data_IF_648753067148
#
_entry.id   IF_648753067148
#
_cell.length_a   1.000
_cell.length_b   1.000
_cell.length_c   1.000
_cell.angle_alpha   90.00
_cell.angle_beta   90.00
_cell.angle_gamma   90.00
#
_symmetry.space_group_name_H-M   'P 1'
#
loop_
_entity.id
_entity.type
_entity.pdbx_description
1 polymer ?
#
# COMPACT_ATOMS: atom_id res chain seq x y z
N UNK A 1 11.29 11.45 30.27
CA UNK A 1 11.40 12.53 29.56
C UNK A 1 10.36 13.67 29.63
N UNK A 2 10.67 14.46 30.75
CA UNK A 2 9.89 15.54 31.08
C UNK A 2 9.66 16.94 29.53
N UNK A 3 8.37 17.04 29.24
CA UNK A 3 8.50 17.91 28.27
C UNK A 3 7.74 19.10 29.34
N UNK A 4 8.70 19.96 29.54
CA UNK A 4 8.25 21.53 29.93
C UNK A 4 6.97 21.91 28.74
N UNK A 5 6.14 22.50 29.00
CA UNK A 5 5.05 23.02 29.39
C UNK A 5 5.50 24.65 29.38
N UNK A 6 5.26 24.90 27.92
CA UNK A 6 5.91 26.17 27.82
C UNK A 6 4.69 27.30 27.83
N UNK A 7 4.61 28.10 28.78
CA UNK A 7 3.65 28.80 29.23
C UNK A 7 3.81 30.37 28.55
N UNK A 8 2.89 30.60 27.41
CA UNK A 8 3.27 31.81 26.90
C UNK A 8 2.63 33.05 27.95
N UNK A 9 3.13 33.51 27.95
CA UNK A 9 2.85 34.92 28.74
C UNK A 9 2.05 35.75 28.10
N UNK A 10 0.77 35.97 27.66
CA UNK A 10 0.00 37.41 27.33
C UNK A 10 0.49 38.35 27.53
N UNK A 11 0.68 39.28 27.23
CA UNK A 11 1.31 40.41 27.34
C UNK A 11 0.59 41.09 27.32
N UNK A 12 -0.59 41.41 28.02
CA UNK A 12 -1.38 42.68 28.62
C UNK A 12 -0.82 44.04 28.01
N UNK A 13 -1.43 44.67 26.77
CA UNK A 13 -0.95 46.07 26.96
C UNK A 13 -1.66 46.88 27.81
N UNK A 14 -0.59 47.58 28.36
CA UNK A 14 -0.91 48.53 29.22
C UNK A 14 -1.51 50.11 28.74
N UNK A 15 -2.34 50.87 28.71
CA UNK A 15 -3.21 51.56 28.16
C UNK A 15 -2.30 52.92 29.18
N UNK A 16 -2.11 53.84 28.59
CA UNK A 16 -1.46 55.03 28.83
C UNK A 16 -2.57 55.78 30.09
N UNK A 17 -1.50 56.25 30.90
CA UNK A 17 -1.94 56.61 32.61
C UNK A 17 -2.17 57.59 32.45
N UNK A 18 -3.47 58.12 32.01
CA UNK A 18 -4.12 58.98 32.84
C UNK A 18 -5.92 59.34 32.92
N UNK A 19 -6.18 59.11 34.11
CA UNK A 19 -7.71 59.18 34.78
C UNK A 19 -8.19 57.77 34.38
N UNK A 20 -7.04 56.61 35.90
CA UNK A 20 -7.73 55.40 36.14
C UNK A 20 -8.44 55.62 37.54
N UNK A 21 -9.79 55.94 37.57
CA UNK A 21 -10.50 55.80 38.80
C UNK A 21 -10.19 54.67 39.82
N UNK A 22 -10.29 55.19 41.31
CA UNK A 22 -9.83 53.93 42.33
C UNK A 22 -11.07 52.87 42.17
N UNK A 23 -12.31 53.72 41.73
CA UNK A 23 -13.73 52.49 41.74
C UNK A 23 -13.28 51.89 40.19
N UNK A 24 -12.69 51.82 39.38
CA UNK A 24 -12.36 51.08 38.09
C UNK A 24 -11.34 50.11 38.44
N UNK A 25 -10.67 50.30 39.50
CA UNK A 25 -9.48 49.33 39.90
C UNK A 25 -10.22 48.41 41.02
N UNK A 26 -11.09 48.52 41.83
CA UNK A 26 -11.43 47.66 43.13
C UNK A 26 -12.30 46.96 42.17
N UNK A 27 -12.95 47.18 41.00
CA UNK A 27 -13.79 46.53 40.23
C UNK A 27 -12.70 45.72 39.19
N UNK A 28 -11.73 46.14 38.69
CA UNK A 28 -10.59 44.89 38.28
C UNK A 28 -10.42 43.92 39.37
N UNK A 29 -10.14 43.88 40.33
CA UNK A 29 -9.59 43.38 41.20
C UNK A 29 -10.68 42.40 41.71
N UNK A 30 -11.70 42.75 41.41
CA UNK A 30 -12.69 41.76 42.27
C UNK A 30 -13.12 40.83 41.20
N UNK A 31 -12.95 41.69 39.27
CA UNK A 31 -12.99 40.91 38.40
C UNK A 31 -11.98 39.58 38.46
N UNK A 32 -10.69 40.00 38.64
CA UNK A 32 -9.42 39.30 38.41
C UNK A 32 -9.95 38.04 40.22
N UNK A 33 -10.39 38.29 41.30
CA UNK A 33 -10.69 37.71 42.32
C UNK A 33 -11.67 36.48 41.89
N UNK A 34 -12.66 36.60 40.81
CA UNK A 34 -14.01 36.13 40.31
C UNK A 34 -13.05 35.04 39.32
N UNK A 35 -12.24 35.10 38.48
CA UNK A 35 -11.56 34.67 37.59
C UNK A 35 -10.14 33.84 38.10
N UNK A 36 -9.70 33.92 39.37
CA UNK A 36 -8.71 33.32 39.84
C UNK A 36 -9.83 32.38 40.61
N UNK A 37 -10.88 32.31 41.57
CA UNK A 37 -11.85 31.18 42.01
C UNK A 37 -12.55 30.39 40.68
N UNK A 38 -12.62 30.57 39.82
CA UNK A 38 -13.06 30.09 38.81
C UNK A 38 -12.08 28.78 38.10
N UNK A 39 -11.23 29.57 37.96
CA UNK A 39 -9.61 28.93 37.66
C UNK A 39 -9.12 27.51 38.42
N UNK A 40 -9.38 28.35 39.94
CA UNK A 40 -8.94 27.12 41.02
C UNK A 40 -9.82 26.10 41.03
N UNK A 41 -11.38 26.53 40.54
CA UNK A 41 -12.24 25.48 41.02
C UNK A 41 -11.91 23.91 39.61
N UNK A 42 -11.66 24.99 38.14
CA UNK A 42 -11.29 23.95 37.11
C UNK A 42 -10.11 23.03 37.08
N UNK A 43 -9.06 23.96 38.44
CA UNK A 43 -8.07 23.22 38.35
C UNK A 43 -8.03 21.92 39.23
N UNK A 44 -8.94 22.31 40.39
CA UNK A 44 -9.13 20.73 41.54
C UNK A 44 -10.30 20.01 40.44
N UNK A 45 -11.03 19.99 39.77
CA UNK A 45 -11.69 19.61 38.69
C UNK A 45 -10.61 18.35 38.29
N UNK A 46 -9.99 19.42 37.31
CA UNK A 46 -9.14 18.85 36.16
C UNK A 46 -7.98 17.78 37.45
N UNK A 47 -7.82 18.42 38.47
CA UNK A 47 -6.79 17.50 39.45
C UNK A 47 -7.70 15.73 39.56
N UNK A 48 -9.41 15.94 39.67
CA UNK A 48 -9.93 14.85 40.48
C UNK A 48 -9.94 13.81 38.67
N UNK A 49 -10.24 14.65 37.34
CA UNK A 49 -9.98 14.08 36.23
C UNK A 49 -8.98 13.03 36.35
N UNK A 50 -7.57 13.60 36.62
CA UNK A 50 -6.31 13.33 36.02
C UNK A 50 -6.28 11.92 36.76
N UNK A 51 -6.61 11.80 38.34
CA UNK A 51 -6.37 10.92 38.92
C UNK A 51 -7.91 9.73 38.91
N UNK A 52 -8.70 9.98 38.43
CA UNK A 52 -9.73 8.74 37.63
C UNK A 52 -9.15 8.25 36.66
N UNK A 53 -8.59 9.03 35.51
CA UNK A 53 -8.18 8.39 34.57
C UNK A 53 -7.11 7.75 34.78
N UNK A 54 -5.96 8.33 36.12
CA UNK A 54 -4.85 7.34 36.12
C UNK A 54 -5.07 6.25 36.99
N UNK A 55 -6.58 6.12 37.68
CA UNK A 55 -7.27 4.60 38.21
C UNK A 55 -7.87 4.04 37.09
N UNK A 56 -8.40 4.23 36.12
CA UNK A 56 -7.99 3.68 34.69
C UNK A 56 -7.17 2.92 33.43
N UNK A 57 -6.25 3.67 34.03
CA UNK A 57 -5.15 3.15 32.93
C UNK A 57 -4.46 2.22 34.05
N UNK A 58 -4.40 2.32 35.47
CA UNK A 58 -3.75 1.09 36.44
C UNK A 58 -4.68 -0.03 36.16
N UNK A 59 -6.05 0.21 36.35
CA UNK A 59 -6.95 -0.95 36.07
C UNK A 59 -6.54 -1.81 34.74
N UNK A 60 -6.81 -1.29 33.63
CA UNK A 60 -6.26 -1.33 32.45
C UNK A 60 -5.11 -2.14 31.96
N UNK A 61 -4.13 -1.36 32.69
CA UNK A 61 -2.67 -2.65 33.45
C UNK A 61 -2.74 -3.72 33.68
N UNK A 62 -3.23 -3.67 34.31
CA UNK A 62 -3.76 -5.51 35.34
C UNK A 62 -4.51 -5.97 34.41
N UNK A 63 -5.69 -5.67 34.29
CA UNK A 63 -6.37 -6.79 32.91
C UNK A 63 -5.36 -6.94 31.99
N UNK A 64 -4.50 -6.21 31.30
CA UNK A 64 -3.44 -6.45 30.51
C UNK A 64 -2.28 -7.46 30.73
N UNK A 65 -2.00 -7.14 31.96
CA UNK A 65 -1.24 -8.02 32.23
C UNK A 65 -1.81 -9.62 33.28
N UNK A 66 -3.38 -10.04 32.98
CA UNK A 66 -3.32 -10.92 33.38
C UNK A 66 -3.77 -11.01 32.61
N UNK A 67 -4.19 -10.89 31.16
CA UNK A 67 -4.35 -11.18 29.50
C UNK A 67 -3.46 -11.94 28.83
N UNK A 68 -2.39 -11.10 29.34
CA UNK A 68 -0.33 -11.52 29.02
C UNK A 68 -0.49 -12.93 29.39
N UNK A 69 -0.91 -12.82 30.85
CA UNK A 69 -0.70 -14.21 31.84
C UNK A 69 -1.54 -15.42 31.49
N UNK A 70 -2.71 -15.15 31.29
CA UNK A 70 -3.83 -15.92 30.43
C UNK A 70 -3.22 -16.63 28.72
N UNK A 71 -2.18 -15.84 28.31
CA UNK A 71 -1.93 -15.97 26.74
C UNK A 71 -0.22 -16.89 27.25
N UNK A 72 0.25 -16.15 27.85
CA UNK A 72 1.29 -16.97 28.51
C UNK A 72 1.65 -18.51 28.64
N UNK A 73 0.43 -18.88 29.39
CA UNK A 73 0.21 -20.00 29.90
C UNK A 73 -0.45 -21.08 28.30
N UNK A 74 0.66 -21.29 27.68
CA UNK A 74 -0.05 -22.60 25.93
C UNK A 74 -0.67 -23.63 26.99
N UNK A 75 -1.24 -24.09 26.26
CA UNK A 75 -2.39 -25.49 26.23
C UNK A 75 -1.76 -26.13 26.06
N UNK A 76 0.03 -26.22 24.92
CA UNK A 76 0.81 -26.76 24.98
C UNK A 76 1.99 -27.42 26.28
N UNK A 77 1.52 -26.66 27.37
CA UNK A 77 2.12 -27.28 28.32
C UNK A 77 1.60 -28.61 29.04
N UNK A 78 0.37 -28.61 29.34
CA UNK A 78 -0.38 -30.01 29.71
C UNK A 78 -0.38 -30.99 28.95
N UNK A 79 -0.39 -31.26 27.73
CA UNK A 79 0.54 -31.85 26.82
C UNK A 79 1.83 -32.68 26.86
N UNK A 80 2.66 -31.93 27.21
CA UNK A 80 3.65 -32.13 27.32
C UNK A 80 4.40 -32.59 28.43
N UNK A 81 3.80 -32.51 29.87
CA UNK A 81 3.92 -32.80 30.81
C UNK A 81 3.67 -34.18 31.14
N UNK A 82 2.63 -34.68 30.64
CA UNK A 82 2.23 -36.16 30.31
C UNK A 82 3.05 -36.76 29.62
N UNK A 83 3.74 -36.28 28.50
CA UNK A 83 4.48 -36.92 27.27
C UNK A 83 5.98 -37.02 28.47
N UNK A 84 6.56 -36.15 29.23
CA UNK A 84 7.70 -35.83 29.84
C UNK A 84 7.93 -36.48 30.84
N UNK A 85 6.60 -37.08 31.80
CA UNK A 85 6.71 -38.13 32.79
C UNK A 85 7.25 -39.86 32.26
N UNK A 86 6.51 -40.04 31.16
CA UNK A 86 6.77 -41.28 30.57
C UNK A 86 8.40 -41.08 29.91
N UNK A 87 8.76 -40.33 29.64
CA UNK A 87 10.45 -39.77 29.17
C UNK A 87 11.24 -39.64 29.93
N UNK A 88 11.06 -39.50 31.72
CA UNK A 88 11.72 -39.51 32.90
C UNK A 88 11.96 -40.38 33.35
N UNK A 89 10.10 -40.96 33.95
CA UNK A 89 10.69 -42.44 34.18
C UNK A 89 11.66 -43.86 33.29
N UNK A 90 11.24 -43.64 31.78
CA UNK A 90 11.94 -44.52 30.58
C UNK A 90 13.51 -44.05 30.87
N UNK A 91 14.19 -42.54 31.14
CA UNK A 91 15.28 -42.68 31.32
C UNK A 91 15.77 -42.79 32.53
N UNK A 92 15.08 -42.78 33.70
CA UNK A 92 15.19 -43.47 35.18
C UNK A 92 15.73 -44.92 35.11
N UNK A 93 14.80 -45.81 34.53
CA UNK A 93 14.73 -47.02 33.99
C UNK A 93 16.02 -47.16 32.86
N UNK A 94 16.51 -46.60 32.41
CA UNK A 94 17.82 -46.49 31.29
C UNK A 94 18.85 -46.31 32.22
N UNK A 95 19.29 -45.18 33.02
CA UNK A 95 20.01 -45.15 34.11
C UNK A 95 20.10 -46.04 35.09
N UNK A 96 19.14 -46.65 35.28
CA UNK A 96 19.47 -48.00 36.67
C UNK A 96 19.82 -49.18 35.94
N UNK A 97 19.13 -49.80 35.24
CA UNK A 97 19.68 -51.25 34.60
C UNK A 97 19.63 -51.02 33.17
N UNK A 98 20.42 -50.15 32.58
CA UNK A 98 20.95 -50.17 31.18
C UNK A 98 20.18 -50.60 30.27
N UNK A 99 19.99 -50.57 29.06
CA UNK A 99 19.29 -50.75 27.35
C UNK A 99 18.73 -52.57 27.72
N UNK A 100 18.83 -53.14 29.11
CA UNK A 100 18.44 -54.43 28.93
C UNK A 100 17.04 -54.50 29.93
N UNK A 101 17.37 -53.19 30.97
CA UNK A 101 16.05 -53.18 31.55
C UNK A 101 14.36 -52.49 30.72
N UNK A 102 14.98 -51.44 29.66
CA UNK A 102 14.06 -51.21 28.63
C UNK A 102 13.28 -52.47 27.77
N UNK A 103 14.17 -53.45 27.48
CA UNK A 103 14.04 -54.64 26.80
C UNK A 103 13.09 -55.47 27.70
N UNK A 104 13.28 -55.23 28.57
CA UNK A 104 12.28 -56.38 30.05
C UNK A 104 10.47 -55.80 29.46
N UNK A 105 10.72 -54.04 29.25
CA UNK A 105 9.57 -53.56 28.94
C UNK A 105 7.98 -54.39 27.89
N UNK A 106 9.01 -54.80 27.04
CA UNK A 106 8.27 -55.33 25.68
C UNK A 106 8.85 -55.28 24.69
N UNK A 107 8.11 -56.42 23.48
CA UNK A 107 9.19 -56.47 22.22
C UNK A 107 9.09 -55.07 21.94
N UNK A 108 10.65 -55.31 20.93
CA UNK A 108 11.15 -53.91 20.55
C UNK A 108 10.03 -53.39 19.13
N UNK A 109 10.03 -52.52 19.50
CA UNK A 109 8.77 -51.59 18.48
C UNK A 109 10.19 -50.40 18.55
N UNK A 110 10.34 -50.48 17.14
CA UNK A 110 11.05 -49.28 16.75
C UNK A 110 10.18 -48.58 15.81
N UNK A 111 10.86 -47.01 16.26
CA UNK A 111 10.37 -46.03 15.23
C UNK A 111 11.02 -45.82 13.83
N UNK A 112 12.10 -46.43 13.90
CA UNK A 112 12.49 -46.60 12.32
C UNK A 112 12.32 -47.16 11.57
N UNK A 113 10.94 -48.59 11.79
CA UNK A 113 10.01 -49.55 10.14
C UNK A 113 9.06 -48.60 11.15
N UNK A 114 8.72 -48.86 9.69
CA UNK A 114 6.63 -48.57 9.63
C UNK A 114 6.18 -49.35 10.25
N UNK A 115 6.73 -50.84 9.78
CA UNK A 115 6.12 -52.07 10.28
C UNK A 115 6.04 -52.39 11.78
N UNK A 116 7.17 -51.84 12.65
CA UNK A 116 7.43 -52.19 14.06
C UNK A 116 7.10 -50.78 14.74
N UNK A 117 6.35 -50.39 14.41
CA UNK A 117 5.48 -48.93 14.93
C UNK A 117 5.66 -47.49 14.29
N UNK A 118 6.21 -47.68 13.54
CA UNK A 118 6.28 -46.32 12.63
C UNK A 118 5.46 -45.19 12.32
N UNK A 119 4.45 -46.55 12.22
CA UNK A 119 2.91 -45.71 11.97
C UNK A 119 1.58 -45.30 13.18
N UNK A 120 2.56 -45.79 14.24
CA UNK A 120 1.68 -45.58 15.79
C UNK A 120 1.88 -44.01 15.87
N UNK A 121 3.18 -43.65 15.47
CA UNK A 121 3.22 -42.26 15.69
C UNK A 121 2.36 -40.84 14.88
N UNK A 122 1.39 -40.43 15.64
CA UNK A 122 0.55 -39.40 15.02
C UNK A 122 1.86 -37.95 14.94
N UNK A 123 1.62 -38.33 12.78
CA UNK A 123 2.13 -37.23 11.95
C UNK A 123 1.44 -35.71 12.66
N UNK A 124 1.85 -35.57 13.20
CA UNK A 124 1.66 -33.26 13.75
C UNK A 124 1.40 -32.85 12.69
N UNK A 125 0.53 -32.80 11.73
CA UNK A 125 0.29 -32.29 10.50
C UNK A 125 -0.12 -30.97 10.84
N UNK A 126 0.61 -30.10 11.01
CA UNK A 126 0.04 -28.63 11.34
C UNK A 126 -1.42 -28.31 10.04
N UNK A 127 -2.33 -28.03 9.98
CA UNK A 127 -3.48 -27.54 9.54
C UNK A 127 -3.38 -26.42 8.85
N UNK A 128 -2.06 -25.55 9.07
CA UNK A 128 -1.82 -24.06 8.28
C UNK A 128 -1.10 -24.53 7.73
N UNK A 129 -1.68 -23.91 6.03
CA UNK A 129 -0.52 -23.90 5.07
C UNK A 129 0.35 -22.26 5.44
N UNK A 130 1.49 -22.60 4.69
CA UNK A 130 2.35 -21.48 4.79
C UNK A 130 2.15 -20.51 3.78
N UNK A 131 1.56 -19.61 3.07
CA UNK A 131 1.45 -18.99 2.22
C UNK A 131 2.59 -18.28 1.81
N UNK A 132 3.23 -18.23 0.74
CA UNK A 132 4.28 -17.50 0.32
C UNK A 132 3.60 -16.02 0.09
N UNK A 133 4.32 -15.11 0.61
CA UNK A 133 4.22 -13.59 0.23
C UNK A 133 4.73 -12.96 -1.70
N UNK A 134 3.41 -12.78 -2.13
CA UNK A 134 3.43 -12.02 -3.29
C UNK A 134 3.01 -10.83 -3.54
N UNK A 135 4.12 -10.36 -4.74
CA UNK A 135 3.91 -8.76 -4.83
C UNK A 135 2.79 -8.51 -5.22
N UNK A 136 2.38 -7.11 -4.66
CA UNK A 136 0.96 -6.84 -5.26
C UNK A 136 1.00 -5.53 -5.96
N UNK A 137 0.49 -5.11 -7.42
CA UNK A 137 0.33 -3.83 -7.81
C UNK A 137 -0.37 -2.94 -6.57
N UNK A 138 0.22 -1.96 -6.41
CA UNK A 138 -0.18 -1.04 -5.64
C UNK A 138 -1.52 0.20 -6.86
N UNK A 139 -1.52 0.10 -7.63
CA UNK A 139 -2.14 0.84 -8.97
C UNK A 139 -3.45 1.34 -8.62
N UNK A 140 -4.29 0.08 -7.88
CA UNK A 140 -5.71 0.65 -7.42
C UNK A 140 -6.02 1.10 -6.08
N UNK A 141 -4.83 1.45 -5.56
CA UNK A 141 -4.38 2.29 -4.09
C UNK A 141 -4.46 4.03 -3.94
N UNK A 142 -3.09 4.06 -5.48
CA UNK A 142 -2.75 5.32 -5.90
C UNK A 142 -3.95 5.95 -6.89
N UNK A 143 -4.73 5.09 -7.87
CA UNK A 143 -5.64 5.94 -8.87
C UNK A 143 -7.58 5.66 -8.25
N UNK A 144 -8.17 6.70 -9.30
CA UNK A 144 -9.07 6.76 -8.83
C UNK A 144 -9.79 5.25 -9.10
N UNK A 145 -10.68 4.92 -8.46
CA UNK A 145 -11.58 3.46 -8.79
C UNK A 145 -13.22 3.87 -8.26
N UNK A 146 -13.72 3.56 -9.63
CA UNK A 146 -15.25 3.91 -9.45
C UNK A 146 -16.10 2.12 -9.83
N UNK A 147 -17.18 2.68 -9.46
CA UNK A 147 -17.97 1.05 -9.80
C UNK A 147 -18.82 1.85 -11.14
N UNK A 148 -19.46 0.63 -12.01
CA UNK A 148 -20.18 1.32 -12.81
C UNK A 148 -21.11 0.44 -13.00
N UNK A 149 -22.41 0.50 -13.72
CA UNK A 149 -23.64 -0.82 -13.61
C UNK A 149 -23.49 -1.09 -15.18
N UNK A 150 -22.96 0.01 -16.23
CA UNK A 150 -22.70 -0.18 -17.56
C UNK A 150 -21.74 -0.60 -18.28
N UNK A 151 -22.06 -1.09 -19.03
CA UNK A 151 -20.47 -1.65 -20.40
C UNK A 151 -20.24 -0.43 -20.82
N UNK A 152 -21.07 1.12 -21.01
CA UNK A 152 -20.71 2.06 -21.50
C UNK A 152 -20.51 3.02 -21.00
N UNK A 153 -18.97 3.41 -20.35
CA UNK A 153 -18.85 4.19 -19.61
C UNK A 153 -18.13 5.04 -20.64
N UNK A 154 -18.57 6.66 -20.03
CA UNK A 154 -18.00 7.55 -21.17
C UNK A 154 -17.95 8.79 -19.98
N UNK A 155 -16.65 9.89 -20.37
CA UNK A 155 -16.89 10.98 -19.41
C UNK A 155 -16.06 11.58 -20.73
N UNK A 156 -16.73 12.90 -20.38
CA UNK A 156 -16.12 14.21 -21.04
C UNK A 156 -14.74 14.89 -20.28
N UNK A 157 -13.73 15.75 -21.21
CA UNK A 157 -12.80 15.97 -20.82
C UNK A 157 -12.15 16.86 -21.70
N UNK A 158 -12.33 18.34 -20.72
CA UNK A 158 -11.64 19.53 -21.52
C UNK A 158 -10.30 19.55 -21.64
N UNK A 159 -10.47 19.57 -23.29
CA UNK A 159 -8.55 19.75 -24.29
C UNK A 159 -8.08 20.86 -24.50
N UNK A 160 -9.25 21.91 -24.34
CA UNK A 160 -8.63 23.05 -25.07
C UNK A 160 -9.67 24.24 -23.69
N UNK A 161 -8.36 24.71 -23.39
CA UNK A 161 -9.53 26.50 -22.97
C UNK A 161 -9.43 27.48 -24.06
N UNK A 162 -10.94 28.18 -23.44
CA UNK A 162 -11.31 29.54 -24.17
C UNK A 162 -10.10 30.61 -24.05
N UNK A 163 -9.97 31.64 -25.14
CA UNK A 163 -8.79 32.12 -25.35
C UNK A 163 -10.04 33.51 -24.94
N UNK A 164 -8.84 33.98 -24.27
CA UNK A 164 -9.20 35.64 -23.46
C UNK A 164 -8.34 37.04 -23.90
N UNK A 165 -9.07 38.32 -24.17
CA UNK A 165 -8.11 39.18 -24.79
C UNK A 165 -8.60 40.34 -23.86
N UNK A 166 -7.72 41.22 -23.86
CA UNK A 166 -7.75 42.66 -23.42
C UNK A 166 -8.22 43.50 -24.65
N UNK A 167 -9.42 43.95 -24.03
CA UNK A 167 -9.92 45.49 -25.34
C UNK A 167 -9.39 46.65 -24.94
N UNK A 168 -9.10 47.97 -25.83
CA UNK A 168 -9.79 49.25 -25.37
C UNK A 168 -10.82 49.39 -25.85
N UNK A 169 -11.70 50.59 -25.53
CA UNK A 169 -12.88 50.73 -25.63
C UNK A 169 -13.30 51.12 -26.91
N UNK A 170 -12.22 51.57 -27.91
CA UNK A 170 -12.56 51.55 -29.13
C UNK A 170 -12.47 50.42 -29.92
N UNK A 171 -11.75 49.39 -29.38
CA UNK A 171 -10.91 48.64 -30.32
C UNK A 171 -12.23 47.33 -30.52
N UNK A 172 -12.30 46.73 -32.05
CA UNK A 172 -12.76 45.65 -32.66
C UNK A 172 -12.41 44.67 -31.28
N UNK A 173 -13.73 43.96 -31.50
CA UNK A 173 -13.34 42.33 -30.32
C UNK A 173 -13.49 41.31 -31.61
N UNK A 174 -12.54 40.97 -31.70
CA UNK A 174 -11.85 39.50 -32.28
C UNK A 174 -12.74 38.25 -31.76
N UNK A 175 -13.43 37.65 -32.40
CA UNK A 175 -13.61 36.36 -32.38
C UNK A 175 -12.33 35.76 -31.24
N UNK A 176 -12.66 34.94 -30.44
CA UNK A 176 -11.84 33.99 -29.83
C UNK A 176 -12.45 32.52 -29.27
N UNK A 177 -11.16 31.66 -29.39
CA UNK A 177 -11.26 29.85 -29.53
C UNK A 177 -12.67 29.52 -28.51
N UNK A 178 -14.10 28.84 -28.74
CA UNK A 178 -14.33 28.25 -27.42
C UNK A 178 -13.83 27.14 -26.88
N UNK A 179 -13.62 26.38 -25.94
CA UNK A 179 -13.35 25.26 -24.87
C UNK A 179 -13.86 24.07 -26.11
N UNK A 180 -12.87 23.13 -25.78
CA UNK A 180 -12.78 21.98 -26.76
C UNK A 180 -13.14 21.02 -25.72
N UNK A 181 -13.74 19.83 -26.03
CA UNK A 181 -14.04 18.53 -24.94
C UNK A 181 -13.68 17.15 -26.09
N UNK A 182 -13.09 16.80 -25.50
CA UNK A 182 -12.49 15.46 -25.71
C UNK A 182 -13.92 14.00 -24.83
N UNK A 183 -14.30 13.32 -25.65
CA UNK A 183 -15.11 11.86 -24.65
C UNK A 183 -14.14 10.56 -24.41
N UNK A 184 -13.96 10.72 -23.48
CA UNK A 184 -13.04 9.06 -23.09
C UNK A 184 -13.89 7.78 -22.63
N UNK A 185 -13.40 7.28 -23.14
CA UNK A 185 -14.90 5.75 -23.07
C UNK A 185 -13.55 5.00 -22.28
N UNK A 186 -14.20 4.00 -21.27
CA UNK A 186 -13.45 2.80 -20.89
C UNK A 186 -13.74 1.25 -21.56
N UNK A 187 -12.25 1.15 -21.01
CA UNK A 187 -12.12 -0.23 -22.24
C UNK A 187 -12.53 -1.26 -20.91
N UNK A 188 -13.53 -2.62 -20.85
CA UNK A 188 -13.47 -3.42 -20.25
C UNK A 188 -12.71 -4.75 -21.05
N UNK A 189 -12.11 -5.63 -19.62
CA UNK A 189 -11.56 -6.81 -19.75
C UNK A 189 -13.02 -7.86 -19.20
N UNK A 190 -12.70 -8.79 -19.40
CA UNK A 190 -13.36 -10.08 -18.16
C UNK A 190 -12.18 -10.96 -17.67
N UNK A 191 -11.92 -11.18 -16.65
CA UNK A 191 -10.35 -12.11 -16.07
C UNK A 191 -11.59 -13.21 -15.57
N UNK A 192 -11.77 -14.44 -15.76
CA UNK A 192 -11.61 -15.52 -15.37
C UNK A 192 -11.01 -16.81 -14.68
N UNK A 193 -11.39 -17.62 -13.81
CA UNK A 193 -10.56 -18.48 -13.49
C UNK A 193 -11.41 -19.83 -13.18
N UNK A 194 -10.92 -21.16 -13.69
CA UNK A 194 -11.92 -22.15 -13.27
C UNK A 194 -10.77 -23.42 -12.48
N UNK A 195 -10.56 -23.36 -11.91
CA UNK A 195 -9.70 -24.33 -10.88
C UNK A 195 -10.98 -25.43 -10.15
N UNK A 196 -10.61 -26.83 -10.61
CA UNK A 196 -11.33 -28.05 -10.35
C UNK A 196 -10.99 -28.36 -9.17
N UNK A 197 -11.40 -28.90 -8.55
CA UNK A 197 -11.42 -29.91 -7.10
C UNK A 197 -11.69 -30.99 -7.26
N UNK A 198 -11.19 -32.20 -6.94
CA UNK A 198 -11.89 -33.82 -6.47
C UNK A 198 -12.66 -33.92 -5.21
N UNK A 199 -13.95 -34.56 -5.38
CA UNK A 199 -14.47 -34.38 -4.61
C UNK A 199 -14.15 -35.20 -3.61
N UNK A 200 -13.40 -36.25 -3.38
CA UNK A 200 -12.42 -36.94 -2.05
C UNK A 200 -11.56 -36.05 -1.79
N UNK A 201 -10.93 -35.09 -2.30
CA UNK A 201 -10.06 -33.70 -1.56
C UNK A 201 -10.53 -32.80 -1.07
N UNK A 202 -11.87 -32.71 -1.18
CA UNK A 202 -13.06 -31.82 -0.58
C UNK A 202 -13.73 -32.09 0.70
N UNK A 203 -14.09 -33.81 0.88
CA UNK A 203 -13.99 -34.50 1.81
C UNK A 203 -13.04 -34.74 3.03
N UNK A 204 -11.76 -35.19 1.99
CA UNK A 204 -10.92 -35.73 2.74
C UNK A 204 -9.71 -35.04 3.45
N UNK A 205 -9.49 -33.35 2.63
CA UNK A 205 -8.44 -32.49 3.56
C UNK A 205 -8.86 -32.38 4.58
N UNK A 206 -7.41 -32.14 5.14
CA UNK A 206 -7.76 -31.56 6.67
C UNK A 206 -7.71 -30.08 6.99
N UNK A 207 -7.71 -29.64 5.82
CA UNK A 207 -7.46 -27.99 5.44
C UNK A 207 -9.16 -27.66 4.75
N UNK A 208 -9.12 -26.19 4.74
CA UNK A 208 -10.40 -26.20 4.01
C UNK A 208 -9.84 -25.59 2.73
N UNK A 209 -10.32 -26.35 1.39
CA UNK A 209 -9.38 -26.67 0.42
C UNK A 209 -10.04 -25.40 -0.44
N UNK A 210 -11.53 -25.49 -0.16
CA UNK A 210 -12.17 -24.36 -1.50
C UNK A 210 -12.21 -22.62 -0.88
N UNK A 211 -11.54 -22.52 0.15
CA UNK A 211 -11.37 -21.48 0.47
C UNK A 211 -9.86 -20.94 0.17
N UNK A 212 -9.22 -22.05 0.34
CA UNK A 212 -8.00 -21.74 -0.02
C UNK A 212 -7.87 -21.73 -1.60
N UNK A 213 -8.51 -22.38 -2.47
CA UNK A 213 -8.61 -22.26 -4.33
C UNK A 213 -9.14 -20.76 -4.29
N UNK A 214 -10.35 -20.32 -3.69
CA UNK A 214 -11.34 -19.13 -3.68
C UNK A 214 -9.95 -17.75 -3.14
N UNK A 215 -9.04 -17.98 -2.49
CA UNK A 215 -8.47 -16.95 -1.62
C UNK A 215 -7.03 -16.88 -3.15
N UNK A 216 -6.87 -17.96 -3.18
CA UNK A 216 -5.57 -18.33 -4.40
C UNK A 216 -6.08 -17.63 -6.11
N UNK A 217 -7.11 -17.63 -6.22
CA UNK A 217 -7.57 -17.14 -7.52
C UNK A 217 -8.16 -15.53 -6.97
N UNK A 218 -8.45 -15.09 -5.69
CA UNK A 218 -8.59 -13.23 -5.99
C UNK A 218 -7.01 -12.77 -5.84
N UNK A 219 -6.16 -13.32 -5.36
CA UNK A 219 -4.95 -13.19 -5.10
C UNK A 219 -4.22 -13.07 -6.91
N UNK A 220 -4.61 -13.68 -7.85
CA UNK A 220 -4.24 -14.05 -9.10
C UNK A 220 -4.60 -13.31 -9.68
N UNK A 221 -6.33 -12.94 -9.58
CA UNK A 221 -7.31 -11.59 -10.31
C UNK A 221 -6.38 -10.43 -10.40
N UNK A 222 -5.47 -9.43 -8.61
CA UNK A 222 -4.97 -8.64 -8.63
C UNK A 222 -3.68 -8.75 -9.31
N UNK A 223 -3.06 -9.52 -9.46
CA UNK A 223 -1.67 -9.38 -10.17
C UNK A 223 -1.98 -9.62 -11.33
N UNK A 224 -3.05 -10.17 -12.24
CA UNK A 224 -3.16 -9.92 -13.43
C UNK A 224 -3.86 -8.42 -14.05
N UNK A 225 -4.56 -7.98 -12.93
CA UNK A 225 -5.57 -6.24 -12.93
C UNK A 225 -4.08 -5.56 -13.13
N UNK A 226 -3.26 -5.88 -11.99
CA UNK A 226 -1.80 -4.78 -11.67
C UNK A 226 -1.48 -5.04 -13.18
N UNK A 227 -1.28 -5.75 -14.09
CA UNK A 227 -0.19 -5.77 -14.99
C UNK A 227 -0.97 -5.84 -16.50
N UNK A 228 -2.39 -5.47 -16.07
CA UNK A 228 -3.43 -4.83 -17.42
C UNK A 228 -3.66 -3.43 -17.22
N UNK A 229 -3.50 -3.52 -15.91
CA UNK A 229 -3.69 -1.41 -15.73
C UNK A 229 -2.06 -0.74 -16.35
N UNK A 230 -1.34 -1.46 -15.72
CA UNK A 230 -0.33 -0.98 -16.88
C UNK A 230 0.28 -1.01 -17.87
N UNK A 231 0.40 -2.11 -18.46
CA UNK A 231 0.64 -2.33 -20.35
C UNK A 231 -0.53 -3.29 -20.96
N UNK A 232 -1.79 -3.45 -20.27
CA UNK A 232 -2.51 -3.57 -21.11
C UNK A 232 -3.30 -3.10 -22.74
N UNK A 233 -3.51 -3.76 -23.63
CA UNK A 233 -3.73 -3.20 -25.09
C UNK A 233 -5.39 -2.74 -25.59
N UNK A 234 -5.57 -2.79 -23.64
CA UNK A 234 -7.33 -2.59 -24.61
C UNK A 234 -7.97 -4.05 -25.40
N UNK A 235 -6.98 -4.86 -26.01
CA UNK A 235 -8.21 -5.93 -26.78
C UNK A 235 -8.79 -6.79 -25.34
N UNK A 236 -9.66 -7.38 -25.18
CA UNK A 236 -9.88 -8.38 -24.04
C UNK A 236 -9.62 -7.87 -22.90
N UNK A 237 -8.84 -7.01 -22.63
CA UNK A 237 -8.11 -6.42 -21.40
C UNK A 237 -8.42 -4.63 -21.42
N UNK A 238 -8.39 -4.80 -20.06
CA UNK A 238 -8.34 -3.01 -19.93
C UNK A 238 -6.88 -2.60 -20.82
N UNK A 239 -7.53 -0.56 -20.58
CA UNK A 239 -6.38 -0.28 -21.50
C UNK A 239 -5.40 0.16 -20.20
N UNK A 240 -3.72 -0.36 -20.67
CA UNK A 240 -2.90 0.46 -19.74
C UNK A 240 -2.62 1.65 -19.85
N UNK A 241 -1.65 1.92 -18.82
CA UNK A 241 -0.87 3.30 -18.95
C UNK A 241 -0.19 3.44 -19.80
N UNK A 242 0.87 2.54 -20.35
CA UNK A 242 1.77 2.33 -21.27
C UNK A 242 1.27 2.17 -22.14
N UNK A 243 -0.12 1.81 -22.29
CA UNK A 243 -0.95 1.67 -23.79
C UNK A 243 -0.54 2.71 -25.24
N UNK A 244 0.23 2.46 -26.11
CA UNK A 244 0.38 3.39 -27.61
C UNK A 244 1.39 4.37 -26.97
N UNK A 245 1.96 4.53 -25.91
CA UNK A 245 3.02 5.00 -25.88
C UNK A 245 4.32 5.08 -27.02
N UNK A 246 5.22 5.55 -27.04
CA UNK A 246 6.41 5.47 -27.43
C UNK A 246 7.41 5.69 -26.89
N UNK A 247 7.72 4.44 -26.76
CA UNK A 247 9.04 3.93 -25.61
C UNK A 247 10.52 3.81 -26.43
N UNK A 248 11.15 4.75 -25.56
CA UNK A 248 12.84 4.91 -25.94
C UNK A 248 13.17 6.30 -27.04
N UNK A 249 11.87 7.30 -26.95
CA UNK A 249 12.22 8.75 -27.41
C UNK A 249 11.07 9.65 -27.13
N UNK A 250 11.03 10.78 -27.32
CA UNK A 250 10.49 11.60 -26.47
C UNK A 250 9.15 11.73 -27.51
N UNK A 251 8.02 11.84 -26.50
CA UNK A 251 6.98 11.56 -27.27
C UNK A 251 5.80 13.12 -26.60
N UNK A 252 5.52 14.03 -27.07
CA UNK A 252 4.58 14.96 -26.52
C UNK A 252 3.29 14.51 -26.07
N UNK A 253 2.91 15.25 -24.94
CA UNK A 253 1.72 15.28 -24.65
C UNK A 253 0.54 15.35 -25.90
N UNK A 254 -0.15 14.44 -25.81
CA UNK A 254 -1.49 14.71 -26.68
C UNK A 254 -3.29 14.17 -25.86
N UNK A 255 -3.41 15.62 -25.55
CA UNK A 255 -4.77 15.03 -24.74
C UNK A 255 -5.97 15.07 -25.75
N UNK A 256 -5.48 15.03 -26.63
CA UNK A 256 -6.99 14.28 -28.04
C UNK A 256 -7.33 12.83 -28.07
N UNK A 257 -5.95 12.36 -27.60
CA UNK A 257 -6.20 10.80 -27.67
C UNK A 257 -6.01 10.18 -26.54
N UNK A 258 -5.82 10.92 -25.30
CA UNK A 258 -5.42 10.80 -23.92
C UNK A 258 -4.17 9.68 -23.78
N UNK A 259 -2.97 10.45 -24.60
CA UNK A 259 -2.00 9.60 -24.50
C UNK A 259 -0.39 10.67 -23.40
N UNK A 260 -0.01 10.13 -22.93
CA UNK A 260 0.39 10.60 -21.74
C UNK A 260 2.49 10.85 -22.26
N UNK A 261 2.93 12.05 -21.93
CA UNK A 261 3.83 12.69 -22.14
C UNK A 261 4.77 11.47 -21.79
N UNK A 262 5.88 10.76 -23.07
CA UNK A 262 6.68 10.23 -22.78
C UNK A 262 8.44 11.39 -22.62
N UNK A 263 9.15 10.59 -21.64
CA UNK A 263 10.29 11.82 -21.60
C UNK A 263 11.73 10.69 -21.30
N UNK A 264 12.26 10.79 -22.40
CA UNK A 264 13.50 10.02 -22.43
C UNK A 264 14.59 10.49 -22.17
N UNK A 265 15.21 9.57 -21.72
CA UNK A 265 16.76 9.99 -21.03
C UNK A 265 18.03 10.50 -21.88
N UNK A 266 17.38 9.91 -23.12
CA UNK A 266 18.41 10.22 -23.89
C UNK A 266 19.69 9.47 -23.71
N UNK A 267 19.91 8.49 -22.96
CA UNK A 267 21.16 7.32 -22.64
C UNK A 267 20.64 5.87 -22.64
N UNK A 268 21.60 5.10 -23.89
CA UNK A 268 20.66 4.04 -23.48
C UNK A 268 21.15 3.18 -22.53
N UNK A 269 20.22 2.69 -22.31
CA UNK A 269 20.24 1.37 -20.43
C UNK A 269 20.49 2.10 -19.43
N UNK A 270 20.21 3.62 -19.91
CA UNK A 270 20.60 4.02 -18.09
C UNK A 270 19.48 5.66 -18.05
N UNK A 271 18.99 6.38 -17.12
CA UNK A 271 18.85 7.12 -16.71
C UNK A 271 19.47 8.45 -17.18
N UNK A 272 20.74 8.38 -17.35
CA UNK A 272 21.83 9.32 -17.93
C UNK A 272 23.16 9.21 -17.51
N UNK A 273 23.88 9.73 -18.11
CA UNK A 273 25.61 9.38 -18.44
C UNK A 273 26.62 9.60 -17.31
N UNK A 274 26.10 10.45 -16.20
CA UNK A 274 26.65 10.89 -15.00
C UNK A 274 25.10 10.56 -13.80
N UNK A 275 25.80 10.54 -12.90
CA UNK A 275 24.90 10.43 -11.05
C UNK A 275 24.24 11.75 -11.30
N UNK A 276 25.18 13.43 -11.91
CA UNK A 276 24.10 14.31 -11.94
C UNK A 276 23.18 14.81 -12.54
N UNK A 277 23.45 14.16 -14.01
CA UNK A 277 22.90 14.15 -15.23
C UNK A 277 21.60 13.28 -14.98
N UNK A 278 21.60 12.01 -14.19
CA UNK A 278 20.35 11.43 -13.62
C UNK A 278 19.39 12.57 -12.55
N UNK A 279 19.82 13.05 -11.45
CA UNK A 279 19.12 14.12 -10.96
C UNK A 279 18.75 15.29 -11.63
N UNK A 280 19.17 15.81 -12.37
CA UNK A 280 18.82 17.16 -13.59
C UNK A 280 17.72 16.86 -14.01
N UNK A 281 17.96 15.15 -14.86
CA UNK A 281 16.62 14.69 -15.63
C UNK A 281 15.29 14.48 -14.81
N UNK A 282 15.50 13.67 -13.20
CA UNK A 282 14.82 13.86 -12.93
C UNK A 282 14.11 14.70 -12.44
N UNK A 283 14.62 16.10 -11.91
CA UNK A 283 14.06 17.36 -11.28
C UNK A 283 13.23 17.87 -13.48
N UNK A 284 14.01 18.15 -14.31
CA UNK A 284 13.41 18.09 -15.38
C UNK A 284 11.97 17.47 -15.65
N UNK A 285 11.73 16.14 -15.03
CA UNK A 285 10.50 15.15 -15.15
C UNK A 285 9.62 15.68 -14.32
N UNK A 286 10.04 16.40 -12.76
CA UNK A 286 9.13 17.23 -11.85
C UNK A 286 8.67 18.77 -12.57
N UNK A 287 9.54 19.13 -12.78
CA UNK A 287 9.01 20.76 -13.47
C UNK A 287 8.44 20.58 -14.99
N UNK A 288 8.19 19.75 -15.59
CA UNK A 288 7.26 19.32 -16.86
C UNK A 288 5.79 19.44 -16.24
N UNK A 289 5.62 18.90 -14.94
CA UNK A 289 4.24 18.68 -14.20
C UNK A 289 3.49 20.38 -14.00
N UNK A 290 2.33 20.33 -14.59
CA UNK A 290 1.65 21.82 -14.33
C UNK A 290 1.61 21.87 -12.49
N UNK A 291 1.29 22.62 -11.78
CA UNK A 291 1.50 22.71 -10.39
C UNK A 291 0.15 22.65 -9.80
N UNK A 292 -1.18 22.61 -10.60
CA UNK A 292 -2.01 22.18 -10.07
C UNK A 292 -2.22 20.73 -9.41
N UNK A 293 -1.52 20.54 -10.23
CA UNK A 293 -1.11 18.29 -9.96
C UNK A 293 -0.48 18.08 -8.73
N UNK A 294 0.73 19.09 -8.57
CA UNK A 294 1.70 18.48 -7.89
C UNK A 294 1.58 18.45 -6.64
N UNK A 295 0.34 18.60 -5.96
CA UNK A 295 -0.10 18.53 -4.32
C UNK A 295 -0.31 16.92 -4.51
N UNK A 296 -0.96 16.16 -5.46
CA UNK A 296 -1.02 14.66 -5.41
C UNK A 296 0.02 14.30 -5.99
N UNK A 297 0.93 14.08 -6.37
CA UNK A 297 1.99 13.73 -7.62
C UNK A 297 2.47 12.95 -6.42
N UNK A 298 2.94 11.70 -7.31
CA UNK A 298 3.73 10.67 -6.61
C UNK A 298 4.99 9.94 -7.20
N UNK A 299 5.83 9.04 -6.99
CA UNK A 299 6.78 8.97 -8.01
C UNK A 299 6.48 7.07 -8.16
N UNK A 300 6.21 6.37 -9.03
CA UNK A 300 5.88 5.06 -9.68
C UNK A 300 7.09 4.15 -10.13
N UNK A 301 8.20 3.37 -9.37
CA UNK A 301 9.04 2.14 -9.95
C UNK A 301 9.08 1.32 -9.40
N UNK A 302 9.85 0.71 -9.95
CA UNK A 302 10.31 -0.62 -9.25
C UNK A 302 10.88 -0.54 -8.46
N UNK A 303 11.80 -2.06 -7.56
CA UNK A 303 12.25 -1.75 -6.16
C UNK A 303 13.74 -1.75 -6.87
N UNK A 304 14.60 -2.53 -8.09
CA UNK A 304 15.66 -2.44 -8.63
C UNK A 304 15.79 -0.91 -9.25
N UNK A 305 15.02 0.15 -9.69
CA UNK A 305 15.56 1.38 -10.11
C UNK A 305 15.01 2.19 -9.07
N UNK A 306 14.43 1.70 -7.94
CA UNK A 306 14.72 2.73 -6.64
C UNK A 306 16.13 2.25 -6.26
N UNK A 307 16.20 1.22 -6.09
CA UNK A 307 17.79 0.88 -5.51
C UNK A 307 19.03 1.40 -6.26
N UNK A 308 18.89 1.77 -7.57
CA UNK A 308 19.87 2.15 -8.07
C UNK A 308 19.60 4.26 -7.76
N UNK A 309 18.51 4.42 -7.91
CA UNK A 309 18.81 5.83 -7.91
C UNK A 309 19.31 6.23 -5.77
N UNK A 310 18.75 4.96 -5.38
CA UNK A 310 19.69 5.09 -3.81
C UNK A 310 21.37 5.51 -3.85
N UNK A 311 21.28 4.35 -4.77
CA UNK A 311 23.04 3.93 -4.80
C UNK A 311 23.61 5.48 -5.64
N UNK A 312 23.12 6.56 -6.03
CA UNK A 312 23.83 7.14 -6.51
C UNK A 312 24.61 8.73 -6.10
N UNK A 313 26.09 8.83 -6.21
CA UNK A 313 26.89 9.55 -5.90
C UNK A 313 27.40 10.16 -6.15
N UNK A 314 28.07 11.39 -5.55
CA UNK A 314 28.39 12.40 -6.25
C UNK A 314 30.05 12.48 -6.70
N UNK A 315 30.61 13.17 -7.14
CA UNK A 315 32.06 13.12 -7.51
C UNK A 315 33.20 13.02 -6.33
N UNK A 316 32.75 12.83 -5.13
CA UNK A 316 33.06 13.06 -3.96
C UNK A 316 33.27 11.75 -3.38
N UNK A 317 32.26 10.85 -4.26
CA UNK A 317 31.68 9.50 -3.45
C UNK A 317 30.62 9.78 -2.29
N UNK A 318 30.30 10.40 -2.05
CA UNK A 318 28.78 10.67 -0.92
C UNK A 318 27.33 10.40 -2.13
N UNK A 319 26.60 9.84 -0.86
CA UNK A 319 25.36 9.46 -2.05
C UNK A 319 24.45 10.67 -1.81
N UNK A 320 23.64 11.44 -2.72
CA UNK A 320 22.86 12.26 -3.19
C UNK A 320 21.45 11.76 -2.31
N UNK A 321 21.77 10.99 -2.18
CA UNK A 321 19.88 10.25 -1.30
C UNK A 321 20.75 9.91 0.17
N UNK A 322 21.15 10.79 1.26
CA UNK A 322 21.51 10.98 2.82
C UNK A 322 20.44 9.74 2.98
N UNK A 323 21.04 8.36 3.12
CA UNK A 323 20.76 7.39 4.06
C UNK A 323 21.05 6.90 4.81
N UNK A 324 20.01 7.30 6.43
CA UNK A 324 20.62 6.70 7.69
C UNK A 324 20.25 5.56 7.90
N UNK A 325 21.09 4.48 7.84
CA UNK A 325 21.24 2.81 7.88
C UNK A 325 20.28 2.77 9.34
N UNK A 326 19.73 3.92 10.03
CA UNK A 326 19.00 3.25 11.02
C UNK A 326 17.29 3.91 10.86
N UNK A 327 17.26 4.03 9.71
CA UNK A 327 15.57 4.46 8.69
C UNK A 327 15.43 3.15 8.10
N UNK A 328 14.33 3.28 7.31
CA UNK A 328 14.38 2.11 6.27
C UNK A 328 14.37 2.97 5.00
N UNK A 329 14.06 2.64 3.69
CA UNK A 329 14.53 2.61 2.33
C UNK A 329 13.30 4.36 2.29
N UNK A 330 14.44 5.06 1.79
CA UNK A 330 13.96 6.53 1.39
C UNK A 330 12.51 6.49 0.84
N UNK A 331 11.49 7.20 1.12
CA UNK A 331 10.10 6.63 1.15
C UNK A 331 9.77 8.12 0.43
N UNK A 332 10.45 8.88 0.28
CA UNK A 332 10.21 10.39 -1.32
C UNK A 332 11.62 10.51 -1.80
N UNK A 333 11.76 11.47 -2.89
CA UNK A 333 12.00 11.77 -4.21
C UNK A 333 11.56 12.73 -4.16
N UNK A 334 12.33 14.52 -3.92
CA UNK A 334 12.47 15.66 -4.28
C UNK A 334 11.03 15.87 -3.03
N UNK A 335 10.91 15.34 -2.65
CA UNK A 335 9.67 15.98 -1.47
C UNK A 335 8.15 15.24 -1.65
N UNK A 336 8.67 14.45 -2.70
CA UNK A 336 7.21 13.59 -3.62
C UNK A 336 7.76 11.51 -3.03
N UNK A 337 6.13 11.20 -2.41
CA UNK A 337 6.44 9.82 -2.42
C UNK A 337 6.29 9.28 -3.17
N UNK A 338 7.36 7.92 -3.26
CA UNK A 338 7.90 7.17 -3.99
C UNK A 338 6.23 5.44 -3.73
N UNK A 339 6.16 4.96 -4.67
CA UNK A 339 5.45 3.98 -4.67
C UNK A 339 6.35 3.12 -4.94
N UNK A 340 6.58 1.63 -4.74
CA UNK A 340 6.67 0.12 -5.21
C UNK A 340 6.13 0.18 -6.23
N UNK A 341 6.26 -0.40 -7.48
CA UNK A 341 5.03 -1.46 -8.00
C UNK A 341 5.82 -2.44 -9.05
N UNK A 342 6.57 -3.37 -8.55
CA UNK A 342 7.21 -4.43 -9.38
C UNK A 342 6.79 -5.13 -10.61
N UNK A 343 5.20 -5.03 -11.28
CA UNK A 343 5.45 -4.83 -12.55
C UNK A 343 5.68 -3.80 -13.38
N UNK A 344 6.20 -2.45 -13.08
CA UNK A 344 6.98 -1.97 -13.81
C UNK A 344 8.57 -2.57 -14.65
N UNK A 345 9.04 -2.45 -15.56
CA UNK A 345 10.52 -2.51 -15.98
C UNK A 345 11.57 -1.91 -15.14
N UNK A 346 12.49 -2.63 -15.29
CA UNK A 346 14.00 -2.78 -15.12
C UNK A 346 14.57 -1.15 -16.29
N UNK A 347 15.46 -0.26 -15.37
CA UNK A 347 15.57 0.95 -16.46
C UNK A 347 16.92 -0.22 -17.61
N UNK A 348 17.19 -1.38 -17.28
CA UNK A 348 18.02 -2.13 -18.51
C UNK A 348 17.02 -3.55 -18.92
N UNK A 349 16.20 -3.03 -19.32
CA UNK A 349 15.16 -5.07 -19.56
C UNK A 349 15.64 -5.35 -21.26
N UNK A 350 17.27 -4.89 -21.63
CA UNK A 350 17.26 -5.13 -22.96
C UNK A 350 16.08 -4.67 -24.17
N UNK A 351 15.11 -3.76 -24.16
CA UNK A 351 14.63 -3.59 -24.76
C UNK A 351 14.09 -1.79 -24.00
N UNK A 352 13.68 -1.01 -25.29
CA UNK A 352 12.72 0.30 -24.30
C UNK A 352 12.01 0.15 -23.69
N UNK A 353 11.81 0.63 -22.42
CA UNK A 353 11.52 0.74 -21.28
C UNK A 353 11.16 2.04 -20.44
N UNK A 354 10.10 1.48 -19.40
CA UNK A 354 9.63 2.24 -18.74
C UNK A 354 9.75 2.06 -17.04
N UNK A 355 10.54 2.87 -16.95
CA UNK A 355 11.16 2.82 -15.32
C UNK A 355 10.60 3.84 -14.65
N UNK A 356 9.96 4.21 -14.91
CA UNK A 356 9.79 5.61 -13.88
C UNK A 356 8.77 6.09 -14.43
N UNK A 357 7.18 6.52 -13.39
CA UNK A 357 6.24 7.58 -13.55
C UNK A 357 5.97 8.56 -12.73
N UNK A 358 5.93 9.76 -13.00
CA UNK A 358 5.53 10.79 -11.90
C UNK A 358 4.56 11.68 -12.40
N UNK A 359 3.68 11.97 -11.19
CA UNK A 359 2.37 12.61 -11.15
C UNK A 359 1.44 12.31 -10.34
N UNK A 360 -0.18 12.64 -10.87
CA UNK A 360 -1.08 12.52 -10.11
C UNK A 360 -1.91 11.31 -10.62
N UNK A 361 -1.68 9.96 -10.08
CA UNK A 361 -2.61 9.09 -10.29
C UNK A 361 -3.80 8.92 -10.57
N UNK A 362 -4.14 9.16 -9.48
CA UNK A 362 -5.60 9.98 -9.12
C UNK A 362 -6.86 10.37 -10.12
N UNK A 363 -5.89 11.55 -11.04
CA UNK A 363 -6.32 12.06 -11.93
C UNK A 363 -6.09 11.68 -13.29
N UNK A 364 -5.09 11.56 -13.42
CA UNK A 364 -4.64 10.90 -14.54
C UNK A 364 -5.52 9.51 -15.25
N UNK A 365 -5.27 8.43 -14.45
CA UNK A 365 -6.11 7.20 -14.86
C UNK A 365 -7.19 6.84 -13.67
N UNK A 366 -8.67 6.66 -14.58
CA UNK A 366 -9.08 5.19 -13.56
C UNK A 366 -9.45 4.22 -14.30
N UNK A 367 -9.71 3.36 -12.72
CA UNK A 367 -10.58 1.92 -12.66
C UNK A 367 -11.77 2.00 -12.68
N UNK A 368 -12.19 1.50 -13.55
CA UNK A 368 -13.99 1.31 -13.49
C UNK A 368 -14.29 -0.36 -13.04
N UNK A 369 -14.34 -0.66 -11.92
CA UNK A 369 -15.30 -1.81 -11.62
C UNK A 369 -16.61 -1.60 -11.88
N UNK A 370 -17.06 -2.59 -12.66
CA UNK A 370 -18.21 -3.29 -13.98
C UNK A 370 -19.10 -3.97 -12.84
N UNK A 371 -18.64 -5.35 -12.60
CA UNK A 371 -19.29 -7.02 -11.99
C UNK A 371 -17.81 -7.02 -10.76
N UNK A 372 -17.94 -6.85 -9.55
CA UNK A 372 -17.68 -7.50 -8.85
C UNK A 372 -17.01 -9.44 -8.76
N UNK A 373 -16.31 -9.35 -7.63
CA UNK A 373 -16.06 -10.81 -7.97
C UNK A 373 -17.22 -11.65 -8.07
N UNK A 374 -17.49 -12.64 -9.12
CA UNK A 374 -18.92 -13.77 -9.14
C UNK A 374 -18.16 -15.12 -9.19
N UNK A 375 -19.00 -15.66 -8.23
CA UNK A 375 -18.14 -17.30 -8.13
C UNK A 375 -19.58 -18.30 -8.48
N UNK A 376 -19.08 -18.82 -9.45
CA UNK A 376 -20.53 -20.12 -9.61
C UNK A 376 -19.80 -21.62 -9.52
N UNK A 377 -20.55 -22.38 -8.77
CA UNK A 377 -19.93 -23.69 -8.35
C UNK A 377 -21.09 -24.86 -8.86
N UNK A 378 -19.87 -25.39 -9.88
CA UNK A 378 -20.30 -26.43 -11.08
C UNK A 378 -19.98 -27.76 -10.63
N UNK A 379 -20.80 -28.66 -9.85
CA UNK A 379 -20.47 -30.21 -9.75
C UNK A 379 -21.17 -30.67 -10.64
N UNK A 380 -21.64 -30.72 -11.43
CA UNK A 380 -22.55 -31.45 -12.50
C UNK A 380 -21.50 -31.56 -13.94
N UNK A 381 -21.05 -30.78 -14.26
CA UNK A 381 -20.32 -30.73 -15.69
C UNK A 381 -19.55 -31.83 -15.36
N UNK A 382 -18.82 -32.23 -14.57
CA UNK A 382 -17.42 -32.92 -14.39
C UNK A 382 -18.13 -33.68 -13.27
N UNK A 383 -18.65 -35.12 -13.53
CA UNK A 383 -18.77 -36.06 -12.02
C UNK A 383 -17.39 -36.08 -11.18
N UNK A 384 -17.71 -36.31 -10.20
CA UNK A 384 -16.58 -36.26 -8.67
C UNK A 384 -15.33 -35.32 -8.58
N UNK A 385 -16.42 -34.11 -8.97
CA UNK A 385 -15.31 -32.98 -9.02
C UNK A 385 -15.88 -31.64 -8.89
N UNK A 386 -15.70 -30.94 -8.44
CA UNK A 386 -16.38 -29.55 -8.39
C UNK A 386 -15.52 -28.17 -9.01
N UNK A 387 -15.86 -27.63 -10.05
CA UNK A 387 -15.39 -26.64 -10.99
C UNK A 387 -16.03 -25.38 -10.15
N UNK A 388 -14.97 -24.42 -9.67
CA UNK A 388 -15.29 -23.04 -9.10
C UNK A 388 -15.03 -22.01 -10.63
N UNK A 389 -15.85 -21.47 -11.45
CA UNK A 389 -15.95 -20.57 -12.02
C UNK A 389 -16.05 -18.88 -11.20
N UNK A 390 -14.99 -18.63 -11.45
CA UNK A 390 -15.02 -17.12 -10.77
C UNK A 390 -14.45 -16.22 -11.83
N UNK A 391 -15.43 -15.50 -12.06
CA UNK A 391 -15.05 -13.91 -12.96
C UNK A 391 -15.50 -12.63 -12.28
N UNK A 392 -14.72 -11.82 -13.15
CA UNK A 392 -14.18 -10.32 -12.38
C UNK A 392 -14.50 -9.58 -13.92
N UNK A 393 -15.35 -8.46 -14.00
CA UNK A 393 -15.35 -7.60 -15.14
C UNK A 393 -14.71 -6.09 -14.21
N UNK A 394 -13.93 -5.71 -15.20
CA UNK A 394 -12.83 -4.46 -14.89
C UNK A 394 -12.69 -3.64 -16.03
N UNK A 395 -13.14 -2.42 -15.93
CA UNK A 395 -11.79 -1.49 -16.92
C UNK A 395 -11.25 -0.41 -16.73
N UNK A 396 -11.10 0.45 -17.62
CA UNK A 396 -9.70 2.08 -16.96
C UNK A 396 -9.99 2.64 -18.60
N UNK A 397 -9.66 3.64 -17.88
CA UNK A 397 -9.92 5.05 -19.10
C UNK A 397 -8.83 5.83 -18.70
N UNK A 398 -8.11 6.68 -19.31
CA UNK A 398 -7.47 8.07 -19.16
C UNK A 398 -7.99 8.71 -19.12
N UNK A 399 -8.07 9.66 -17.92
CA UNK A 399 -9.00 10.67 -17.73
C UNK A 399 -8.37 12.20 -18.28
N UNK A 400 -7.08 12.27 -17.54
CA UNK A 400 -6.07 13.71 -18.14
C UNK A 400 -4.67 12.92 -17.71
N UNK A 401 -4.76 13.35 -19.43
CA UNK A 401 -2.62 13.11 -19.75
C UNK A 401 -1.60 13.73 -19.24
N UNK A 402 -2.21 14.86 -18.95
CA UNK A 402 -1.48 16.30 -18.02
C UNK A 402 -0.84 15.67 -17.27
N UNK A 403 -1.83 14.79 -16.12
CA UNK A 403 -1.25 15.05 -14.81
C UNK A 403 -0.33 13.77 -14.64
N UNK A 404 0.22 12.95 -15.69
CA UNK A 404 1.16 11.75 -15.56
C UNK A 404 2.13 12.40 -16.83
N UNK A 405 3.54 11.74 -16.22
CA UNK A 405 4.68 11.69 -17.13
C UNK A 405 5.27 10.53 -16.78
N UNK A 406 5.71 9.79 -18.03
CA UNK A 406 6.65 8.65 -18.17
C UNK A 406 8.09 8.97 -18.90
N UNK A 407 8.71 8.51 -17.72
CA UNK A 407 9.87 8.40 -18.22
C UNK A 407 10.13 7.37 -18.69
N UNK A 408 10.94 7.53 -20.08
CA UNK A 408 11.68 5.97 -20.76
C UNK A 408 13.08 6.23 -21.19
N UNK A 409 13.41 4.83 -21.56
CA UNK A 409 14.73 4.55 -21.49
C UNK A 409 15.46 3.69 -22.94
N UNK A 410 15.94 4.30 -23.64
CA UNK A 410 16.19 3.53 -24.97
C UNK A 410 17.13 2.44 -24.99
N UNK A 411 17.13 1.61 -25.33
CA UNK A 411 17.68 0.43 -25.52
C UNK A 411 19.09 0.65 -26.55
N UNK A 412 19.97 0.15 -26.56
CA UNK A 412 21.14 0.05 -27.51
C UNK A 412 20.59 -1.32 -28.90
#
# INVERSE_FOLDING_TARGET
>A
MTEEVKVEAVEAEVPAADDVTLDAVEKAIEDVTTQNKEVTAENEELKSQAASAAKELADLRADLDEVKAKQAAPAFIKSHEEKSVDTRENFKIFLKDGVEGLRKKGTDMQISTDAQGGYALPEELRQEIIKLQYEQSPLRQVCSVVSADTTDVKQLVGIGDAASGWVGETDARAQTNAPELAQRTATFGEIYARPRIYQHMLEDAFFDAAGYVTTEVARQFSEQEGSAFLSGNGTNKPVGILNGLTLGSDQALNNTTGKFQVMDSGVNNSLGATSSAIIDFLRTVVKSVKTPYLGGCRWMMNRSTHDTLVGLKNADGEYFLQRDITQAAATSLFGYSIVINEDMDDIDEGAASAPIMFGDFAQAFQIVDRVGVSILNDPYTNPGSVMYYTRKRVGSMVLNAEALKVVSVAHA
#
